data_IF_838476422934
#
_entry.id   IF_838476422934
#
_cell.length_a   1.000
_cell.length_b   1.000
_cell.length_c   1.000
_cell.angle_alpha   90.00
_cell.angle_beta   90.00
_cell.angle_gamma   90.00
#
_symmetry.space_group_name_H-M   'P 1'
#
loop_
_entity.id
_entity.type
_entity.pdbx_description
1 polymer ?
#
# COMPACT_ATOMS: atom_id res chain seq x y z
N UNK A 1 -7.39 -18.22 4.51
CA UNK A 1 -7.51 -18.57 5.97
C UNK A 1 -8.41 -17.41 6.46
N UNK A 2 -8.65 -17.60 7.14
CA UNK A 2 -9.35 -16.32 8.76
C UNK A 2 -8.21 -15.81 9.09
N UNK A 3 -8.92 -14.58 9.73
CA UNK A 3 -7.89 -13.26 10.20
C UNK A 3 -7.40 -14.22 11.46
N UNK A 4 -6.36 -13.86 12.09
CA UNK A 4 -6.28 -14.41 13.54
C UNK A 4 -5.29 -15.80 13.35
N UNK A 5 -5.62 -16.71 12.48
CA UNK A 5 -5.50 -17.71 12.20
C UNK A 5 -3.51 -17.90 12.62
N UNK A 6 -2.94 -17.25 12.41
CA UNK A 6 -1.69 -17.98 12.40
C UNK A 6 -1.55 -17.79 14.18
N UNK A 7 -1.92 -16.92 15.11
CA UNK A 7 -2.17 -17.24 16.23
C UNK A 7 -2.39 -18.52 16.63
N UNK A 8 -3.50 -19.28 16.62
CA UNK A 8 -3.90 -20.31 16.61
C UNK A 8 -2.84 -21.37 16.15
N UNK A 9 -2.38 -21.31 15.09
CA UNK A 9 -1.68 -21.91 14.43
C UNK A 9 -0.34 -22.04 15.48
N UNK A 10 0.49 -20.70 15.67
CA UNK A 10 1.64 -20.56 16.49
C UNK A 10 1.55 -21.54 18.15
N UNK A 11 -0.02 -21.11 18.65
CA UNK A 11 -0.45 -21.57 19.99
C UNK A 11 -0.05 -23.33 19.57
N UNK A 12 -0.33 -24.04 18.74
CA UNK A 12 -0.25 -25.03 18.94
C UNK A 12 0.78 -26.27 18.72
N UNK A 13 2.10 -24.73 17.59
CA UNK A 13 3.13 -25.82 16.66
C UNK A 13 4.47 -25.74 18.01
N UNK A 14 5.04 -26.61 17.62
CA UNK A 14 6.10 -26.95 18.48
C UNK A 14 7.36 -26.43 17.83
N UNK A 15 7.12 -25.28 16.69
CA UNK A 15 8.43 -25.06 16.00
C UNK A 15 8.03 -23.34 15.76
N UNK A 16 9.11 -22.24 15.27
CA UNK A 16 8.46 -21.01 14.99
C UNK A 16 7.63 -20.88 14.11
N UNK A 17 6.67 -20.09 13.98
CA UNK A 17 5.03 -20.22 12.40
C UNK A 17 6.06 -18.64 12.29
N UNK A 18 5.90 -18.37 11.22
CA UNK A 18 6.04 -17.03 10.41
C UNK A 18 5.17 -16.24 9.55
N UNK A 19 3.91 -15.54 9.86
CA UNK A 19 2.86 -15.15 9.33
C UNK A 19 3.69 -14.36 8.08
N UNK A 20 3.13 -15.23 6.84
CA UNK A 20 2.87 -14.82 5.31
C UNK A 20 1.84 -14.32 4.90
N UNK A 21 0.99 -14.16 5.52
CA UNK A 21 -0.35 -13.35 5.59
C UNK A 21 -1.69 -14.35 5.82
N UNK A 22 -2.71 -13.38 6.68
CA UNK A 22 -3.52 -14.27 7.49
C UNK A 22 -5.02 -13.18 7.28
N UNK A 23 -5.57 -13.65 5.88
CA UNK A 23 -6.46 -13.56 5.58
C UNK A 23 -7.10 -11.69 4.93
N UNK A 24 -7.29 -10.81 5.76
CA UNK A 24 -7.47 -9.38 5.34
C UNK A 24 -6.60 -8.67 6.83
N UNK A 25 -5.90 -9.22 7.43
CA UNK A 25 -5.30 -9.12 8.98
C UNK A 25 -3.88 -8.49 8.49
N UNK A 26 -2.95 -9.01 8.49
CA UNK A 26 -1.77 -8.74 8.56
C UNK A 26 -0.50 -9.36 7.44
N UNK A 27 0.41 -8.91 6.96
CA UNK A 27 1.05 -9.78 5.72
C UNK A 27 2.14 -9.12 6.37
N UNK A 28 2.94 -9.61 7.31
CA UNK A 28 4.39 -8.81 8.17
C UNK A 28 6.06 -9.23 7.18
N UNK A 29 5.71 -10.51 6.61
CA UNK A 29 6.54 -10.44 5.73
C UNK A 29 6.79 -9.88 4.19
N UNK A 30 6.03 -9.50 4.03
CA UNK A 30 5.49 -8.58 2.70
C UNK A 30 5.68 -7.14 3.01
N UNK A 31 5.62 -7.00 4.17
CA UNK A 31 6.06 -5.42 4.70
C UNK A 31 7.67 -5.36 5.06
N UNK A 32 7.93 -6.43 5.75
CA UNK A 32 9.39 -6.37 5.76
C UNK A 32 10.76 -6.70 4.33
N UNK A 33 10.08 -7.41 3.93
CA UNK A 33 10.47 -7.02 2.09
C UNK A 33 9.82 -5.76 1.51
N UNK A 34 8.83 -5.06 1.43
CA UNK A 34 8.50 -3.55 1.04
C UNK A 34 9.75 -2.38 1.99
N UNK A 35 9.68 -2.84 2.99
CA UNK A 35 10.52 -1.95 3.80
C UNK A 35 12.13 -2.25 3.27
N UNK A 36 12.78 -3.35 3.40
CA UNK A 36 13.90 -3.72 2.56
C UNK A 36 14.02 -2.85 1.14
N UNK A 37 13.14 -3.12 0.41
CA UNK A 37 13.42 -2.01 -1.51
C UNK A 37 12.88 -0.57 -0.88
N UNK A 38 12.13 -0.43 -0.02
CA UNK A 38 12.35 1.47 0.52
C UNK A 38 13.30 1.82 0.46
N UNK A 39 14.34 0.75 1.83
CA UNK A 39 15.12 1.59 1.83
C UNK A 39 16.38 1.11 1.05
N UNK A 40 16.53 0.59 0.52
CA UNK A 40 17.25 0.13 -0.58
C UNK A 40 17.40 1.43 -1.81
N UNK A 41 16.23 2.06 -2.41
CA UNK A 41 15.89 2.68 -3.25
C UNK A 41 16.20 3.91 -2.77
N UNK A 42 15.68 4.52 -1.58
CA UNK A 42 16.23 5.40 -0.46
C UNK A 42 17.63 5.94 -0.32
N UNK A 43 18.06 4.76 -0.13
CA UNK A 43 19.75 5.05 -0.35
C UNK A 43 20.37 5.24 -1.49
N UNK A 44 19.94 4.77 -2.52
CA UNK A 44 20.01 4.90 -3.72
C UNK A 44 20.18 6.64 -3.97
N UNK A 45 19.96 6.86 -3.02
CA UNK A 45 19.45 8.41 -3.55
C UNK A 45 19.94 9.29 -2.83
N UNK A 46 21.16 8.92 -1.66
CA UNK A 46 21.01 9.53 -0.31
C UNK A 46 19.81 9.89 0.51
N UNK A 47 18.90 9.44 0.74
CA UNK A 47 17.53 9.62 1.90
C UNK A 47 17.79 8.68 2.99
N UNK A 48 17.19 8.80 4.10
CA UNK A 48 16.50 7.76 4.43
C UNK A 48 14.73 8.07 4.74
N UNK A 49 14.19 6.57 5.74
CA UNK A 49 13.01 6.20 5.78
C UNK A 49 12.26 7.22 6.60
N UNK A 50 13.44 7.69 7.67
CA UNK A 50 13.35 9.26 8.22
C UNK A 50 12.89 10.53 7.58
N UNK A 51 11.67 10.96 7.76
CA UNK A 51 11.25 11.83 6.47
C UNK A 51 10.43 11.44 5.15
N UNK A 52 10.43 9.91 5.12
CA UNK A 52 9.94 9.55 3.94
C UNK A 52 8.45 10.40 3.84
N UNK A 53 8.24 10.42 2.51
CA UNK A 53 6.76 10.61 1.52
C UNK A 53 6.29 9.96 1.00
N UNK A 54 5.35 9.07 1.26
CA UNK A 54 4.94 7.99 0.57
C UNK A 54 2.98 8.22 0.31
N UNK A 55 2.64 7.68 -0.75
CA UNK A 55 1.08 7.54 -1.39
C UNK A 55 1.17 6.43 -1.22
N UNK A 56 -0.18 6.03 -0.59
CA UNK A 56 -0.66 4.03 -0.37
C UNK A 56 -1.79 4.16 -1.28
N UNK A 57 -1.69 3.73 -2.47
CA UNK A 57 -3.25 3.60 -3.05
C UNK A 57 -3.65 2.44 -3.11
N UNK A 58 -5.14 2.55 -3.56
CA UNK A 58 -6.17 1.87 -4.06
C UNK A 58 -7.18 1.01 -2.94
N UNK A 59 -7.19 -0.37 -2.71
CA UNK A 59 -7.68 -0.71 -1.52
C UNK A 59 -6.88 -1.07 -0.62
N UNK A 60 -7.22 0.22 0.37
CA UNK A 60 -6.64 0.68 2.15
C UNK A 60 -7.27 -0.71 2.54
N UNK A 61 -8.85 -0.98 2.66
CA UNK A 61 -9.76 -1.27 3.38
C UNK A 61 -9.10 -2.55 4.33
N UNK A 62 -9.03 -3.31 3.18
CA UNK A 62 -8.83 -5.32 2.71
C UNK A 62 -7.28 -5.34 2.48
N UNK A 63 -6.55 -4.12 2.70
CA UNK A 63 -5.14 -4.69 1.77
C UNK A 63 -4.46 -4.70 3.04
N UNK A 64 -4.23 -6.38 3.16
CA UNK A 64 -3.45 -6.63 4.30
C UNK A 64 -1.72 -5.90 4.56
N UNK A 65 -1.07 -5.92 3.36
CA UNK A 65 0.23 -5.58 2.87
C UNK A 65 0.15 -3.71 3.15
N UNK A 66 -0.77 -3.20 3.58
CA UNK A 66 -0.69 -1.41 3.46
C UNK A 66 -1.21 -1.41 4.95
N UNK A 67 -1.98 -2.51 5.19
CA UNK A 67 -2.03 -2.25 7.06
C UNK A 67 -0.70 -2.49 8.00
N UNK A 68 0.53 -3.91 7.33
CA UNK A 68 1.50 -3.78 7.92
C UNK A 68 2.20 -2.83 7.62
N UNK A 69 2.16 -2.22 6.75
CA UNK A 69 3.52 -1.58 6.17
C UNK A 69 3.24 0.08 7.11
N UNK A 70 2.12 0.69 7.33
CA UNK A 70 1.68 1.25 8.06
C UNK A 70 1.77 1.31 9.78
N UNK A 71 1.90 -0.11 10.14
CA UNK A 71 2.65 -0.37 11.05
C UNK A 71 4.28 -0.35 11.40
N UNK A 72 4.68 -0.57 10.44
CA UNK A 72 6.48 -0.75 10.38
C UNK A 72 6.90 0.51 10.31
N UNK A 73 6.14 1.66 8.88
CA UNK A 73 6.41 2.98 8.97
C UNK A 73 6.19 3.81 10.81
N UNK A 74 5.11 3.48 11.43
CA UNK A 74 5.23 4.01 12.64
C UNK A 74 6.76 4.17 13.54
N UNK A 75 7.50 2.87 12.94
CA UNK A 75 8.92 2.79 13.61
C UNK A 75 9.36 3.81 13.09
N UNK A 76 9.23 4.75 12.27
CA UNK A 76 10.42 5.68 11.44
C UNK A 76 9.65 7.04 11.91
N UNK A 77 10.55 8.16 12.32
CA UNK A 77 10.40 9.56 12.55
C UNK A 77 10.28 10.30 11.33
N UNK A 78 8.82 11.40 11.32
CA UNK A 78 8.56 12.18 10.21
C UNK A 78 8.44 11.86 9.08
N UNK A 79 7.55 10.57 8.99
CA UNK A 79 6.81 9.66 7.63
C UNK A 79 5.26 10.63 7.68
N UNK A 80 5.15 11.19 6.30
CA UNK A 80 4.39 11.44 5.34
C UNK A 80 3.34 10.02 4.61
N UNK A 81 2.24 9.69 5.37
CA UNK A 81 1.54 8.70 4.61
C UNK A 81 0.14 10.05 4.11
N UNK A 82 0.63 9.66 2.33
CA UNK A 82 -0.85 10.00 1.85
C UNK A 82 -1.76 8.94 0.94
N UNK A 83 -3.39 8.72 2.02
CA UNK A 83 -4.06 7.75 1.69
C UNK A 83 -4.93 8.11 0.67
N UNK A 84 -4.41 7.54 -0.34
CA UNK A 84 -6.01 7.55 -1.42
C UNK A 84 -6.07 5.99 -1.75
N UNK A 85 -7.50 6.30 -1.72
CA UNK A 85 -8.76 5.15 -2.20
C UNK A 85 -10.03 6.17 -2.61
N UNK A 86 -11.05 4.76 -2.50
CA UNK A 86 -12.32 5.45 -2.66
C UNK A 86 -12.62 5.48 -1.47
N UNK A 87 -13.78 6.67 -1.34
CA UNK A 87 -14.43 6.71 -0.25
C UNK A 87 -14.90 5.23 0.68
N UNK A 88 -15.33 4.26 0.05
CA UNK A 88 -15.62 3.20 0.56
C UNK A 88 -14.82 2.23 1.21
N UNK A 89 -13.57 2.62 0.53
CA UNK A 89 -11.83 1.51 0.63
C UNK A 89 -10.75 2.12 1.76
N UNK A 90 -11.18 3.13 2.20
CA UNK A 90 -10.65 3.42 3.01
C UNK A 90 -9.56 3.22 4.41
N UNK A 91 -8.27 3.57 4.21
CA UNK A 91 -7.66 2.64 5.89
C UNK A 91 -8.83 2.25 7.22
N UNK A 92 -8.73 1.15 7.28
CA UNK A 92 -9.52 1.27 8.76
C UNK A 92 -9.12 2.40 9.96
N UNK A 93 -9.78 2.60 10.62
CA UNK A 93 -9.74 3.18 11.87
C UNK A 93 -8.68 3.08 12.89
N UNK A 94 -8.97 1.49 13.20
CA UNK A 94 -7.53 0.87 13.89
C UNK A 94 -6.64 0.72 13.54
N UNK A 95 -5.96 0.27 12.45
CA UNK A 95 -4.81 1.82 11.76
C UNK A 95 -4.16 2.70 11.76
N UNK A 96 -5.38 3.47 11.49
CA UNK A 96 -5.03 5.21 11.55
C UNK A 96 -4.55 5.59 13.16
N UNK A 97 -4.90 4.81 14.28
CA UNK A 97 -4.61 4.57 15.74
C UNK A 97 -3.19 5.00 15.75
N UNK A 98 -2.75 3.66 15.68
CA UNK A 98 -1.36 3.94 15.36
C UNK A 98 -0.33 4.85 15.08
N UNK A 99 -0.83 5.62 14.20
CA UNK A 99 -0.31 6.69 13.81
C UNK A 99 -0.26 7.92 14.57
N UNK A 100 -1.15 8.08 15.96
CA UNK A 100 -1.44 9.29 17.03
C UNK A 100 -0.50 8.56 18.04
N UNK A 101 0.21 7.76 17.92
CA UNK A 101 1.39 7.01 19.06
C UNK A 101 3.12 7.30 18.38
N UNK A 102 2.85 7.78 16.90
CA UNK A 102 3.87 7.93 16.62
C UNK A 102 4.19 9.19 15.92
N UNK A 103 5.58 9.32 15.29
CA UNK A 103 5.53 10.84 14.37
C UNK A 103 4.94 10.56 13.14
N UNK A 104 4.17 9.55 12.90
CA UNK A 104 3.51 9.65 11.38
C UNK A 104 2.33 10.63 11.49
N UNK A 105 2.48 10.94 10.06
CA UNK A 105 1.43 11.92 9.57
C UNK A 105 0.78 11.67 8.50
N UNK A 106 -0.94 12.11 8.39
CA UNK A 106 -1.44 11.48 6.99
C UNK A 106 -2.22 12.81 6.45
N UNK A 107 -2.48 12.45 5.55
CA UNK A 107 -3.30 13.06 4.83
C UNK A 107 -4.60 11.80 3.69
N UNK A 108 -5.74 12.16 3.66
CA UNK A 108 -6.58 11.01 2.66
C UNK A 108 -7.23 11.86 1.71
N UNK A 109 -7.16 11.05 0.82
CA UNK A 109 -8.10 11.98 -0.34
C UNK A 109 -8.15 10.49 -1.37
N UNK A 110 -9.70 10.90 -2.13
CA UNK A 110 -10.15 9.84 -3.39
C UNK A 110 -9.50 10.50 -4.66
N UNK A 111 -8.69 11.85 -4.80
CA UNK A 111 -7.65 12.19 -5.78
C UNK A 111 -6.40 11.86 -5.82
N UNK A 112 -6.35 10.83 -6.93
CA UNK A 112 -5.07 10.57 -7.13
C UNK A 112 -3.79 11.61 -7.64
N UNK A 113 -4.17 12.61 -7.95
CA UNK A 113 -3.18 13.65 -8.60
C UNK A 113 -2.79 14.78 -7.79
N UNK A 114 -3.81 14.61 -6.21
CA UNK A 114 -3.39 15.78 -5.20
C UNK A 114 -2.30 14.59 -4.31
N UNK A 115 -2.93 13.22 -4.33
CA UNK A 115 -2.15 12.37 -3.36
C UNK A 115 -1.22 11.98 -3.77
N UNK A 116 -0.43 12.01 -4.89
CA UNK A 116 0.99 11.94 -5.40
C UNK A 116 2.13 12.79 -6.00
N UNK A 117 1.42 13.92 -5.56
CA UNK A 117 2.29 15.00 -5.96
C UNK A 117 3.29 15.32 -4.59
N UNK A 118 4.71 15.59 -4.98
CA UNK A 118 5.63 15.84 -4.02
C UNK A 118 6.04 14.26 -3.10
N UNK A 119 5.95 13.03 -3.32
CA UNK A 119 6.14 12.06 -2.59
C UNK A 119 7.41 11.44 -3.36
N UNK A 120 8.17 10.69 -2.46
CA UNK A 120 8.88 9.79 -2.77
C UNK A 120 8.97 8.13 -3.17
N UNK A 121 7.42 7.98 -3.25
CA UNK A 121 7.06 6.32 -3.14
C UNK A 121 5.77 6.27 -3.42
N UNK A 122 5.43 5.77 -4.49
CA UNK A 122 3.75 5.11 -5.02
C UNK A 122 3.90 4.29 -4.71
N UNK A 123 2.85 3.57 -3.66
CA UNK A 123 2.66 2.23 -3.18
C UNK A 123 1.51 2.17 -3.42
N UNK A 124 1.33 1.02 -5.10
CA UNK A 124 -0.26 0.78 -5.82
C UNK A 124 -0.69 -0.71 -4.90
N UNK A 125 -1.85 -0.69 -4.67
CA UNK A 125 -2.13 -2.04 -4.80
C UNK A 125 -3.52 -2.07 -5.58
N UNK A 126 -4.20 -3.29 -6.01
CA UNK A 126 -4.88 -3.76 -6.57
C UNK A 126 -6.43 -3.53 -5.75
N UNK A 127 -7.53 -3.70 -6.63
CA UNK A 127 -8.89 -3.99 -6.42
C UNK A 127 -8.73 -5.00 -5.20
N UNK A 128 -9.35 -5.86 -3.77
CA UNK A 128 -8.86 -7.23 -3.68
C UNK A 128 -10.84 -7.58 -3.99
N UNK A 129 -11.10 -8.10 -5.00
CA UNK A 129 -13.00 -8.60 -5.51
C UNK A 129 -12.91 -9.45 -4.58
N UNK A 130 -12.37 -10.77 -4.38
CA UNK A 130 -12.33 -11.75 -3.54
C UNK A 130 -13.32 -11.47 -1.93
N UNK A 131 -12.86 -9.38 -1.50
CA UNK A 131 -13.16 -9.68 -0.22
C UNK A 131 -14.51 -8.75 -0.60
N UNK A 132 -15.57 -8.59 -1.25
CA UNK A 132 -16.39 -7.95 -1.55
C UNK A 132 -17.59 -9.19 -1.74
N UNK A 133 -18.98 -8.65 -1.02
CA UNK A 133 -19.99 -9.68 -1.31
C UNK A 133 -20.52 -10.21 -2.17
N UNK A 134 -19.96 -8.80 -3.46
CA UNK A 134 -20.42 -9.38 -4.97
C UNK A 134 -19.59 -8.95 -5.32
N UNK A 135 -19.30 -9.44 -6.74
CA UNK A 135 -18.77 -9.29 -7.92
C UNK A 135 -19.38 -7.74 -8.63
N UNK A 136 -20.64 -7.54 -8.26
CA UNK A 136 -21.64 -6.23 -8.54
C UNK A 136 -21.10 -5.09 -8.24
N UNK A 137 -20.32 -5.10 -6.87
CA UNK A 137 -19.76 -4.08 -5.94
C UNK A 137 -18.70 -3.98 -6.10
N UNK A 138 -17.69 -4.89 -6.15
CA UNK A 138 -15.94 -4.85 -6.20
C UNK A 138 -16.16 -4.03 -7.73
N UNK A 139 -16.68 -4.28 -8.74
CA UNK A 139 -16.60 -3.46 -10.65
C UNK A 139 -17.33 -2.44 -10.05
N UNK A 140 -17.66 -1.62 -9.67
CA UNK A 140 -17.91 -0.19 -9.16
C UNK A 140 -16.47 0.82 -8.98
N UNK A 141 -14.91 -0.34 -8.33
CA UNK A 141 -13.97 0.49 -7.97
C UNK A 141 -12.46 -0.06 -8.43
N UNK A 142 -13.07 -0.95 -9.68
CA UNK A 142 -12.13 -1.23 -11.19
C UNK A 142 -11.78 0.25 -11.71
N UNK A 143 -11.05 0.26 -11.90
CA UNK A 143 -9.91 0.90 -12.79
C UNK A 143 -10.22 2.62 -12.27
N UNK A 144 -11.11 3.06 -10.78
CA UNK A 144 -10.67 4.28 -10.72
C UNK A 144 -9.72 4.76 -9.95
N UNK A 145 -8.81 3.85 -9.44
CA UNK A 145 -7.14 4.58 -9.03
C UNK A 145 -6.24 4.01 -10.14
N UNK A 146 -5.98 4.35 -11.15
CA UNK A 146 -5.47 4.15 -12.52
C UNK A 146 -4.10 5.11 -12.42
N UNK A 147 -2.94 4.74 -12.60
CA UNK A 147 -1.77 5.60 -12.90
C UNK A 147 -1.38 5.13 -14.02
N UNK A 148 -0.98 5.82 -15.00
CA UNK A 148 -0.24 5.79 -16.16
C UNK A 148 1.02 6.83 -16.34
N UNK A 149 1.69 6.73 -17.00
CA UNK A 149 2.61 7.98 -17.51
C UNK A 149 2.79 9.03 -18.02
N UNK A 150 1.38 9.85 -18.31
CA UNK A 150 0.60 10.75 -18.41
C UNK A 150 0.43 11.70 -16.72
N UNK A 151 -0.33 10.83 -16.12
CA UNK A 151 -0.51 11.24 -14.62
C UNK A 151 0.89 11.53 -14.04
N UNK A 152 1.70 10.39 -14.00
CA UNK A 152 3.23 10.51 -13.34
C UNK A 152 3.81 11.27 -13.91
N UNK A 153 4.03 11.85 -15.21
CA UNK A 153 4.84 12.88 -15.27
C UNK A 153 4.25 14.07 -15.31
N UNK A 154 2.99 14.46 -14.92
CA UNK A 154 2.54 16.16 -15.13
C UNK A 154 2.72 15.90 -12.76
N UNK A 155 2.79 15.15 -12.30
CA UNK A 155 2.14 14.82 -11.28
C UNK A 155 3.54 14.42 -10.09
N UNK A 156 4.32 13.93 -10.48
CA UNK A 156 5.55 13.29 -10.01
C UNK A 156 6.58 13.83 -10.06
N UNK A 157 7.60 13.84 -8.89
CA UNK A 157 8.86 14.10 -9.23
C UNK A 157 10.23 12.77 -10.78
N UNK A 158 10.27 13.45 -11.38
CA UNK A 158 10.48 12.02 -11.97
C UNK A 158 11.54 10.91 -11.58
N UNK A 159 12.02 10.65 -10.57
CA UNK A 159 12.58 10.16 -9.55
C UNK A 159 11.52 9.78 -8.27
N UNK A 160 10.47 9.53 -8.56
CA UNK A 160 9.61 8.91 -7.61
C UNK A 160 9.28 7.32 -7.83
N UNK A 161 9.70 6.50 -7.10
CA UNK A 161 9.42 5.35 -6.85
C UNK A 161 8.13 4.81 -6.99
N UNK A 162 7.76 3.52 -8.06
CA UNK A 162 6.49 3.30 -8.10
C UNK A 162 6.63 1.81 -7.46
N UNK A 163 5.74 1.55 -6.38
CA UNK A 163 6.13 -0.17 -5.78
C UNK A 163 5.02 -0.65 -5.87
N UNK A 164 4.85 -1.85 -6.23
CA UNK A 164 3.10 -3.11 -5.85
C UNK A 164 3.74 -4.40 -5.26
N UNK A 165 2.51 -4.22 -3.86
CA UNK A 165 2.86 -5.80 -3.42
C UNK A 165 2.98 -6.79 -4.17
N UNK A 166 2.11 -7.12 -5.48
CA UNK A 166 1.98 -7.55 -6.62
C UNK A 166 0.89 -8.89 -6.01
N UNK A 167 0.12 -9.72 -6.79
CA UNK A 167 0.18 -9.48 -8.11
C UNK A 167 -0.88 -8.93 -9.00
N UNK A 168 -0.46 -7.50 -10.14
CA UNK A 168 -0.86 -6.56 -10.46
C UNK A 168 -2.41 -7.03 -10.79
N UNK A 169 -3.23 -6.40 -11.25
CA UNK A 169 -4.51 -6.65 -12.22
C UNK A 169 -4.28 -6.38 -13.72
N UNK A 170 -3.98 -6.99 -14.50
CA UNK A 170 -3.46 -6.32 -15.62
C UNK A 170 -5.17 -6.33 -16.78
N UNK A 171 -6.14 -6.95 -16.25
CA UNK A 171 -7.21 -6.65 -16.70
C UNK A 171 -7.56 -4.91 -17.31
N UNK A 172 -7.77 -5.21 -18.95
CA UNK A 172 -8.30 -3.90 -19.54
C UNK A 172 -9.22 -3.15 -18.32
N UNK A 173 -10.08 -3.53 -17.53
CA UNK A 173 -11.15 -2.87 -16.76
C UNK A 173 -10.66 -2.71 -15.24
N UNK A 174 -9.61 -2.69 -14.74
CA UNK A 174 -9.26 -3.02 -13.56
C UNK A 174 -7.50 -2.71 -13.55
N UNK A 175 -6.98 -2.40 -14.49
CA UNK A 175 -5.69 -2.29 -14.28
C UNK A 175 -5.08 -0.93 -13.56
N UNK A 176 -4.63 -1.31 -12.33
CA UNK A 176 -4.47 -0.14 -11.59
C UNK A 176 -2.77 0.88 -12.28
N UNK A 177 -2.25 -0.48 -12.72
CA UNK A 177 -0.70 0.39 -13.34
C UNK A 177 -0.86 0.10 -14.65
N UNK A 178 -0.94 1.08 -15.61
CA UNK A 178 -0.66 1.10 -17.26
C UNK A 178 0.70 0.54 -17.19
N UNK A 179 0.30 -0.47 -17.97
CA UNK A 179 1.61 -1.00 -19.35
C UNK A 179 2.95 0.01 -19.66
N UNK A 180 2.50 1.43 -19.50
CA UNK A 180 3.41 2.38 -20.48
C UNK A 180 4.09 3.11 -19.05
N UNK A 181 4.00 2.52 -17.83
CA UNK A 181 4.76 2.83 -16.59
C UNK A 181 5.75 1.86 -16.98
N UNK A 182 5.98 0.55 -17.01
CA UNK A 182 6.75 -0.23 -17.52
C UNK A 182 8.32 0.08 -18.26
N UNK A 183 8.48 1.26 -19.17
CA UNK A 183 9.43 2.15 -19.95
C UNK A 183 10.07 3.13 -19.12
N UNK A 184 9.48 3.48 -18.38
CA UNK A 184 9.87 4.25 -17.10
C UNK A 184 11.29 3.81 -16.94
N UNK A 185 12.39 4.35 -17.09
CA UNK A 185 13.83 4.31 -16.51
C UNK A 185 13.95 3.73 -15.05
#
# INVERSE_FOLDING_TARGET
HEAGSVDEFAEASRVPVINGGDGDNEHPSQALLDLYTIKKELESKNKSIDGLRIALIGDLKYGRAVHSLCKVLCLYKDVTINLISPKKLKLPSSIKETFKESSVSFFETDDITKGISDVDIIYMTRIQEERFTSKSESGKYKGLMSLNQEIYTKNCEPNTIIMHPLPRDSRPDANELDPDLNQNP
#
